data_IF_535304386132
#
_entry.id   IF_535304386132
#
_cell.length_a   1.000
_cell.length_b   1.000
_cell.length_c   1.000
_cell.angle_alpha   90.00
_cell.angle_beta   90.00
_cell.angle_gamma   90.00
#
_symmetry.space_group_name_H-M   'P 1'
#
loop_
_entity.id
_entity.type
_entity.pdbx_description
1 polymer ?
#
# COMPACT_ATOMS: atom_id res chain seq x y z
N UNK A 1 -11.71 67.46 25.84
CA UNK A 1 -11.29 66.70 26.72
C UNK A 1 -10.27 65.81 25.86
N UNK A 2 -8.91 65.84 25.76
CA UNK A 2 -8.08 65.36 24.91
C UNK A 2 -7.19 63.64 25.39
N UNK A 3 -7.51 62.59 24.07
CA UNK A 3 -7.42 61.28 24.41
C UNK A 3 -6.40 61.38 25.51
N UNK A 4 -5.29 62.09 25.58
CA UNK A 4 -4.33 62.18 26.55
C UNK A 4 -4.10 62.18 27.79
N UNK A 5 -5.09 62.54 28.10
CA UNK A 5 -5.69 62.91 29.33
C UNK A 5 -5.87 61.89 30.48
N UNK A 6 -6.95 61.33 29.40
CA UNK A 6 -7.51 59.94 30.14
C UNK A 6 -6.70 58.52 30.12
N UNK A 7 -5.43 59.03 29.32
CA UNK A 7 -4.30 58.11 29.42
C UNK A 7 -3.60 58.06 30.70
N UNK A 8 -2.96 59.38 31.34
CA UNK A 8 -2.17 59.60 32.48
C UNK A 8 -3.53 59.46 33.38
N UNK A 9 -4.47 59.48 33.65
CA UNK A 9 -5.16 59.20 34.63
C UNK A 9 -5.59 57.37 35.05
N UNK A 10 -5.40 56.53 33.65
CA UNK A 10 -4.88 54.60 33.85
C UNK A 10 -4.11 54.57 34.20
N UNK A 11 -2.63 55.65 34.08
CA UNK A 11 -1.57 55.22 34.23
C UNK A 11 -1.45 55.25 35.73
N UNK A 12 -1.94 56.31 36.68
CA UNK A 12 -1.89 56.62 38.21
C UNK A 12 -2.84 55.65 39.27
N UNK A 13 -3.23 54.57 38.50
CA UNK A 13 -4.62 53.84 39.07
C UNK A 13 -3.84 52.23 38.77
N UNK A 14 -2.63 52.34 39.13
CA UNK A 14 -1.81 50.48 39.12
C UNK A 14 -2.18 50.74 41.17
N UNK A 15 -2.84 49.70 41.80
CA UNK A 15 -2.26 49.42 42.97
C UNK A 15 -1.20 48.39 42.88
N UNK A 16 -0.50 48.65 44.19
CA UNK A 16 0.61 48.04 45.15
C UNK A 16 1.00 46.49 44.70
N UNK A 17 1.73 46.08 44.58
CA UNK A 17 2.02 44.75 44.15
C UNK A 17 1.68 43.80 45.41
N UNK A 18 0.42 42.63 45.28
CA UNK A 18 0.55 41.43 45.94
C UNK A 18 0.89 40.22 45.44
N UNK A 19 2.27 39.89 46.70
CA UNK A 19 3.37 38.98 46.27
C UNK A 19 2.76 37.59 46.40
N UNK A 20 1.58 36.99 45.24
CA UNK A 20 1.70 35.88 45.38
C UNK A 20 2.70 34.91 44.36
N UNK A 21 3.38 34.17 44.38
CA UNK A 21 3.99 33.27 44.03
C UNK A 21 4.42 32.93 42.63
N UNK A 22 4.27 34.24 41.60
CA UNK A 22 4.95 33.40 40.50
C UNK A 22 6.22 34.20 40.39
N UNK A 23 7.60 33.70 40.42
CA UNK A 23 8.66 33.97 39.78
C UNK A 23 9.19 33.72 38.23
N UNK A 24 8.14 34.78 37.50
CA UNK A 24 8.29 34.53 35.71
C UNK A 24 10.20 34.79 36.01
N UNK A 25 10.76 34.36 35.75
CA UNK A 25 12.43 34.13 35.39
C UNK A 25 12.36 34.41 33.77
N UNK A 26 12.79 35.32 32.70
CA UNK A 26 12.87 35.24 31.26
C UNK A 26 13.62 34.12 31.29
N UNK A 27 13.52 33.21 30.31
CA UNK A 27 14.61 31.91 30.03
C UNK A 27 15.73 32.67 29.69
N UNK A 28 16.92 32.73 30.23
CA UNK A 28 17.93 33.15 29.67
C UNK A 28 18.72 32.16 28.48
N UNK A 29 18.17 31.75 27.90
CA UNK A 29 18.57 31.16 26.60
C UNK A 29 17.17 30.53 25.81
N UNK A 30 16.98 31.06 24.30
CA UNK A 30 16.02 30.70 23.37
C UNK A 30 16.51 29.49 23.47
N UNK A 31 15.55 28.36 23.70
CA UNK A 31 15.61 26.40 23.00
C UNK A 31 15.98 26.60 21.82
N UNK A 32 17.53 26.13 21.32
CA UNK A 32 17.49 25.76 20.24
C UNK A 32 16.50 25.31 19.35
N UNK A 33 15.44 25.41 18.41
CA UNK A 33 14.33 24.72 17.48
C UNK A 33 15.34 23.85 16.70
N UNK A 34 15.32 22.78 17.04
CA UNK A 34 16.30 21.95 16.16
C UNK A 34 14.88 21.37 15.03
N UNK A 35 14.46 22.43 14.73
CA UNK A 35 13.50 22.10 12.98
C UNK A 35 14.77 21.22 12.09
N UNK A 36 15.36 20.17 11.90
CA UNK A 36 16.25 19.55 10.59
C UNK A 36 15.69 19.93 10.15
N UNK A 37 16.76 20.52 9.20
CA UNK A 37 16.88 21.30 7.83
C UNK A 37 15.94 20.39 7.14
N UNK A 38 15.61 19.27 6.95
CA UNK A 38 14.70 18.29 6.66
C UNK A 38 13.29 18.47 6.74
N UNK A 39 13.15 18.79 8.12
CA UNK A 39 11.77 19.05 9.02
C UNK A 39 11.15 20.39 8.32
N UNK A 40 12.42 21.62 8.86
CA UNK A 40 12.17 23.03 7.92
C UNK A 40 11.74 22.52 6.54
N UNK A 41 12.14 22.11 5.45
CA UNK A 41 12.17 22.00 4.11
C UNK A 41 10.40 21.28 3.68
N UNK A 42 9.96 20.47 4.83
CA UNK A 42 8.87 19.83 4.93
C UNK A 42 8.26 20.18 5.36
N UNK A 43 8.36 21.40 6.44
CA UNK A 43 6.92 22.64 6.14
C UNK A 43 7.02 23.46 5.44
N UNK A 44 7.97 23.78 4.50
CA UNK A 44 7.97 24.56 3.35
C UNK A 44 7.12 23.97 2.23
N UNK A 45 7.73 22.92 2.31
CA UNK A 45 6.97 21.87 0.64
C UNK A 45 5.31 21.75 0.98
N UNK A 46 4.95 21.64 2.28
CA UNK A 46 3.94 21.36 2.76
C UNK A 46 3.15 23.47 2.57
N UNK A 47 3.66 24.22 2.79
CA UNK A 47 3.52 25.14 3.34
C UNK A 47 3.62 26.22 1.90
N UNK A 48 4.20 25.02 0.56
CA UNK A 48 4.46 26.06 -0.61
C UNK A 48 2.70 26.44 -1.13
N UNK A 49 2.96 27.31 -1.90
CA UNK A 49 1.72 28.21 -2.61
C UNK A 49 1.08 27.13 -3.67
N UNK A 50 1.89 26.12 -4.03
CA UNK A 50 1.40 25.39 -5.74
C UNK A 50 0.84 23.96 -4.48
N UNK A 51 0.90 23.93 -3.06
CA UNK A 51 0.19 22.55 -2.94
C UNK A 51 -0.46 23.04 -1.35
N UNK A 52 -0.93 24.81 -1.58
CA UNK A 52 -1.80 25.65 -0.24
C UNK A 52 -2.96 25.69 -1.03
N UNK A 53 -2.97 25.75 -2.57
CA UNK A 53 -4.49 26.75 -3.09
C UNK A 53 -5.04 25.85 -3.84
N UNK A 54 -6.35 25.35 -4.12
CA UNK A 54 -7.36 24.77 -4.78
C UNK A 54 -7.71 23.18 -4.08
N UNK A 55 -8.71 22.81 -4.18
CA UNK A 55 -9.60 21.21 -3.61
C UNK A 55 -8.68 20.44 -3.58
N UNK A 56 -7.26 20.79 -3.14
CA UNK A 56 -6.16 19.30 -3.77
C UNK A 56 -5.79 19.12 -2.01
N UNK A 57 -5.71 20.17 -1.51
CA UNK A 57 -5.94 19.54 0.38
C UNK A 57 -7.20 18.94 1.09
N UNK A 58 -8.18 19.65 0.50
CA UNK A 58 -9.45 18.75 1.01
C UNK A 58 -9.50 16.77 1.21
N UNK A 59 -9.11 16.44 -0.10
CA UNK A 59 -9.11 15.32 0.05
C UNK A 59 -7.82 14.42 0.66
N UNK A 60 -7.05 15.10 0.99
CA UNK A 60 -5.95 14.65 2.03
C UNK A 60 -6.52 14.74 3.24
N UNK A 61 -6.84 15.69 3.75
CA UNK A 61 -6.88 16.18 4.98
C UNK A 61 -8.58 15.18 5.55
N UNK A 62 -9.72 15.39 4.12
CA UNK A 62 -10.64 14.33 4.58
C UNK A 62 -10.55 13.09 4.29
N UNK A 63 -9.56 12.10 3.71
CA UNK A 63 -8.68 11.13 4.17
C UNK A 63 -8.46 10.78 5.12
N UNK A 64 -8.02 11.84 5.85
CA UNK A 64 -7.05 11.63 7.07
C UNK A 64 -8.16 11.88 8.77
N UNK A 65 -8.77 12.54 8.26
CA UNK A 65 -9.86 12.85 9.25
C UNK A 65 -11.35 11.98 9.30
N UNK A 66 -11.56 10.74 8.30
CA UNK A 66 -12.08 9.59 8.72
C UNK A 66 -12.50 8.91 9.79
N UNK A 67 -11.29 8.51 10.26
CA UNK A 67 -11.26 7.67 11.47
C UNK A 67 -11.91 7.83 12.70
N UNK A 68 -12.60 8.72 12.80
CA UNK A 68 -13.34 9.25 14.46
C UNK A 68 -14.84 9.69 14.29
N UNK A 69 -15.36 9.43 12.67
CA UNK A 69 -16.66 10.20 12.86
C UNK A 69 -18.07 8.40 12.76
N UNK A 70 -19.08 8.48 12.56
CA UNK A 70 -20.32 8.22 13.05
C UNK A 70 -19.98 6.88 11.70
N UNK A 71 -20.58 6.27 11.42
CA UNK A 71 -20.42 4.96 10.40
C UNK A 71 -21.19 5.96 9.41
N UNK A 72 -20.58 6.13 8.34
CA UNK A 72 -21.55 6.35 6.97
C UNK A 72 -20.97 5.65 6.10
N UNK A 73 -21.89 5.26 5.23
CA UNK A 73 -22.12 4.32 4.00
C UNK A 73 -21.68 5.28 2.86
N UNK A 74 -19.98 4.75 2.38
CA UNK A 74 -19.48 5.35 1.71
C UNK A 74 -19.62 5.14 0.24
N UNK A 75 -20.65 5.64 -0.23
CA UNK A 75 -20.91 5.39 -2.16
C UNK A 75 -19.55 5.44 -2.74
N UNK A 76 -18.51 6.28 -2.39
CA UNK A 76 -17.60 6.14 -3.50
C UNK A 76 -17.20 5.43 -4.26
N UNK A 77 -16.30 5.50 -5.24
CA UNK A 77 -15.47 4.52 -6.08
C UNK A 77 -14.88 4.39 -5.37
N UNK A 78 -14.21 2.79 -5.19
CA UNK A 78 -12.85 2.35 -4.33
C UNK A 78 -11.91 1.89 -5.20
N UNK A 79 -10.78 2.45 -5.01
CA UNK A 79 -9.50 2.11 -5.63
C UNK A 79 -8.78 1.82 -4.98
N UNK A 80 -7.62 0.52 -5.49
CA UNK A 80 -6.37 0.16 -4.49
C UNK A 80 -5.66 1.13 -5.08
N UNK A 81 -4.27 1.77 -4.86
CA UNK A 81 -3.61 2.13 -5.27
C UNK A 81 -2.23 1.31 -4.68
N UNK A 82 -1.16 1.08 -4.96
CA UNK A 82 0.07 0.05 -4.23
C UNK A 82 1.31 1.00 -4.77
N UNK A 83 2.04 1.98 -3.88
CA UNK A 83 3.20 2.49 -4.51
C UNK A 83 4.06 1.93 -3.61
N UNK A 84 5.29 1.77 -4.86
CA UNK A 84 6.71 1.07 -4.03
C UNK A 84 7.77 2.45 -5.07
N UNK A 85 8.67 2.63 -3.89
CA UNK A 85 9.82 3.15 -4.50
C UNK A 85 10.81 1.92 -4.63
N UNK A 86 11.50 2.12 -5.98
CA UNK A 86 12.71 0.81 -6.33
C UNK A 86 13.75 2.01 -6.79
N UNK A 87 14.54 1.65 -5.58
CA UNK A 87 15.52 2.24 -5.44
C UNK A 87 16.56 1.34 -6.31
N UNK A 88 17.33 2.18 -7.31
CA UNK A 88 18.92 1.67 -7.69
C UNK A 88 19.98 1.58 -7.13
N UNK A 89 20.01 0.66 -6.00
CA UNK A 89 21.32 -0.03 -5.32
C UNK A 89 22.38 -0.95 -6.19
N UNK A 90 23.43 -0.84 -6.13
CA UNK A 90 24.35 -1.77 -6.71
C UNK A 90 25.04 -0.69 -7.83
N UNK A 91 25.84 -1.58 -9.07
CA UNK A 91 26.26 -1.36 -10.10
C UNK A 91 25.20 -0.99 -11.40
N UNK A 92 25.58 0.03 -12.38
CA UNK A 92 24.39 0.30 -13.42
C UNK A 92 23.76 -0.66 -14.28
N UNK A 93 24.73 -1.47 -14.90
CA UNK A 93 24.27 -2.46 -15.19
C UNK A 93 23.22 -3.67 -15.08
N UNK A 94 23.52 -3.79 -13.55
CA UNK A 94 22.96 -4.50 -12.48
C UNK A 94 21.03 -3.76 -12.47
N UNK A 95 21.39 -2.69 -11.99
CA UNK A 95 20.05 -1.47 -12.28
C UNK A 95 19.06 -1.73 -13.48
N UNK A 96 20.21 -1.46 -14.54
CA UNK A 96 19.27 -1.64 -16.07
C UNK A 96 18.84 -3.05 -16.02
N UNK A 97 19.44 -3.89 -15.58
CA UNK A 97 18.68 -5.47 -15.87
C UNK A 97 17.51 -5.53 -15.01
N UNK A 98 17.34 -5.31 -14.04
CA UNK A 98 16.27 -5.36 -12.77
C UNK A 98 15.56 -4.58 -13.44
N UNK A 99 15.36 -3.36 -13.68
CA UNK A 99 13.98 -2.73 -14.29
C UNK A 99 13.84 -2.84 -15.76
N UNK A 100 14.79 -3.67 -16.96
CA UNK A 100 14.36 -4.24 -17.95
C UNK A 100 13.68 -5.83 -17.66
N UNK A 101 13.75 -6.60 -16.68
CA UNK A 101 12.90 -7.86 -16.73
C UNK A 101 11.86 -7.12 -16.22
N UNK A 102 11.80 -6.29 -15.31
CA UNK A 102 10.52 -6.28 -14.51
C UNK A 102 9.64 -5.36 -15.73
N UNK A 103 10.10 -4.82 -16.89
CA UNK A 103 9.20 -4.33 -17.85
C UNK A 103 8.91 -6.04 -19.00
N UNK A 104 9.65 -6.44 -19.09
CA UNK A 104 9.37 -7.89 -19.86
C UNK A 104 8.14 -8.99 -19.26
N UNK A 105 8.23 -8.44 -17.80
CA UNK A 105 7.26 -9.37 -16.82
C UNK A 105 6.01 -8.65 -16.82
N UNK A 106 6.19 -7.67 -17.01
CA UNK A 106 4.68 -6.40 -17.15
C UNK A 106 4.37 -7.07 -18.47
N UNK A 107 4.75 -7.26 -19.58
CA UNK A 107 4.15 -7.27 -21.06
C UNK A 107 4.19 -8.51 -21.24
N UNK A 108 4.30 -9.38 -20.41
CA UNK A 108 4.55 -11.17 -20.38
C UNK A 108 2.91 -10.85 -21.37
N UNK A 109 2.81 -12.21 -22.03
CA UNK A 109 1.62 -13.10 -22.61
C UNK A 109 0.42 -13.50 -21.12
N UNK A 110 -0.51 -13.80 -21.93
CA UNK A 110 -1.64 -13.67 -20.88
C UNK A 110 -2.23 -12.38 -20.05
N UNK A 111 -1.75 -11.34 -20.11
CA UNK A 111 -2.19 -10.27 -18.83
C UNK A 111 -2.64 -9.02 -20.04
N UNK A 112 -2.91 -9.24 -21.33
CA UNK A 112 -3.44 -8.35 -22.10
C UNK A 112 -4.97 -8.81 -22.40
N UNK A 113 -5.47 -8.36 -22.75
CA UNK A 113 -7.17 -8.64 -22.97
C UNK A 113 -7.21 -9.60 -23.57
N UNK A 114 -8.16 -10.68 -23.37
CA UNK A 114 -8.13 -11.63 -24.04
C UNK A 114 -7.06 -12.78 -24.07
N UNK A 115 -6.03 -12.29 -23.09
CA UNK A 115 -4.97 -12.98 -22.32
C UNK A 115 -4.22 -12.54 -23.96
N UNK A 116 -3.94 -11.95 -24.65
CA UNK A 116 -2.89 -10.74 -25.75
C UNK A 116 -1.89 -10.56 -24.45
N UNK A 117 -0.65 -10.17 -25.47
CA UNK A 117 0.25 -9.36 -24.79
C UNK A 117 -0.22 -7.91 -24.19
N UNK A 118 0.28 -7.50 -22.97
CA UNK A 118 0.03 -6.38 -22.25
C UNK A 118 0.61 -4.82 -22.99
N UNK A 119 0.49 -4.55 -23.65
CA UNK A 119 0.76 -3.34 -24.46
C UNK A 119 0.74 -2.23 -23.44
N UNK A 120 2.38 -1.39 -23.83
CA UNK A 120 2.74 -0.67 -23.01
C UNK A 120 2.32 1.25 -23.59
N UNK A 121 1.87 1.86 -22.94
CA UNK A 121 1.54 3.32 -23.43
C UNK A 121 2.24 4.37 -22.17
N UNK A 122 2.03 6.02 -22.67
CA UNK A 122 2.63 6.72 -21.98
C UNK A 122 1.04 7.93 -22.15
N UNK A 123 1.52 9.22 -21.64
CA UNK A 123 0.91 10.27 -21.70
C UNK A 123 0.07 10.37 -23.03
N UNK A 124 1.19 9.95 -24.01
CA UNK A 124 0.46 10.63 -25.76
C UNK A 124 0.63 8.90 -26.33
N UNK A 125 1.55 8.45 -26.47
CA UNK A 125 1.76 7.51 -27.44
C UNK A 125 1.27 5.92 -26.84
N UNK A 126 0.22 5.40 -27.57
CA UNK A 126 -0.24 3.90 -27.37
C UNK A 126 1.28 3.37 -27.93
N UNK A 127 1.09 1.80 -27.83
CA UNK A 127 1.92 0.68 -28.01
C UNK A 127 3.75 1.20 -28.15
N UNK A 128 4.09 1.43 -27.28
CA UNK A 128 5.60 2.23 -27.01
C UNK A 128 6.48 1.20 -26.72
N UNK A 129 7.60 1.31 -27.37
CA UNK A 129 8.72 0.10 -27.03
C UNK A 129 8.86 0.59 -25.39
N UNK A 130 8.63 -0.04 -24.31
CA UNK A 130 8.98 0.23 -23.20
C UNK A 130 9.97 -0.22 -22.87
N UNK A 131 11.13 -0.82 -23.42
CA UNK A 131 12.78 -0.83 -23.08
C UNK A 131 13.07 0.06 -23.91
N UNK A 132 12.64 0.55 -24.71
CA UNK A 132 13.74 1.92 -25.35
C UNK A 132 13.42 3.06 -24.46
N UNK A 133 12.00 3.39 -23.95
CA UNK A 133 11.48 4.16 -22.99
C UNK A 133 12.10 4.11 -21.95
N UNK A 134 12.85 2.96 -20.91
CA UNK A 134 13.39 2.84 -19.50
C UNK A 134 14.71 3.09 -19.79
N UNK A 135 15.54 2.33 -21.41
CA UNK A 135 16.68 2.16 -21.48
C UNK A 135 17.67 3.33 -20.38
N UNK A 136 17.48 4.72 -20.37
CA UNK A 136 18.21 5.71 -19.17
C UNK A 136 17.74 5.54 -18.12
N UNK A 137 16.95 4.90 -17.37
CA UNK A 137 16.48 5.05 -16.09
C UNK A 137 17.40 4.59 -15.23
N UNK A 138 18.25 3.85 -15.95
CA UNK A 138 18.64 2.90 -14.50
C UNK A 138 20.10 3.61 -13.95
N UNK A 139 20.36 4.91 -14.64
CA UNK A 139 21.22 5.64 -13.76
C UNK A 139 20.85 7.17 -12.97
N UNK A 140 18.81 7.00 -12.90
CA UNK A 140 18.40 7.29 -12.10
C UNK A 140 18.75 7.21 -10.68
N UNK A 141 18.26 7.79 -9.60
CA UNK A 141 18.34 7.37 -7.92
C UNK A 141 18.02 6.10 -7.79
N UNK A 142 16.71 6.25 -8.74
CA UNK A 142 15.19 5.77 -8.44
C UNK A 142 14.14 5.76 -9.07
N UNK A 143 13.19 4.74 -9.42
CA UNK A 143 11.91 4.93 -10.23
C UNK A 143 10.84 4.76 -9.22
N UNK A 144 9.43 4.93 -9.66
CA UNK A 144 8.31 4.70 -8.94
C UNK A 144 7.40 3.25 -9.48
N UNK A 145 7.19 2.72 -8.81
CA UNK A 145 6.39 1.52 -9.40
C UNK A 145 4.79 2.00 -8.60
N UNK A 146 4.07 1.74 -9.51
CA UNK A 146 2.28 1.85 -9.30
C UNK A 146 1.72 0.72 -9.49
N UNK A 147 0.25 0.45 -8.77
CA UNK A 147 -0.46 -0.21 -9.42
C UNK A 147 -1.58 0.08 -9.35
N UNK A 148 -2.90 0.73 -10.18
CA UNK A 148 -4.07 1.31 -9.72
C UNK A 148 -5.38 0.10 -10.04
N UNK A 149 -5.88 -0.24 -9.37
CA UNK A 149 -6.39 -1.26 -9.20
C UNK A 149 -8.19 -1.10 -8.57
N UNK A 150 -8.89 0.08 -9.51
CA UNK A 150 -10.30 0.07 -9.32
C UNK A 150 -11.02 -0.87 -8.75
N UNK A 151 -11.96 -1.23 -8.17
CA UNK A 151 -12.62 -2.39 -7.68
C UNK A 151 -13.59 -2.77 -8.68
N UNK A 152 -14.35 -1.61 -9.31
CA UNK A 152 -14.85 -1.74 -10.56
C UNK A 152 -14.36 -1.79 -12.08
N UNK A 153 -13.23 -2.11 -11.96
CA UNK A 153 -12.23 -1.96 -13.09
C UNK A 153 -12.79 -2.62 -14.56
N UNK A 154 -13.57 -3.29 -14.33
CA UNK A 154 -14.30 -3.87 -15.63
C UNK A 154 -15.30 -3.27 -15.76
N UNK A 155 -16.04 -2.23 -15.29
CA UNK A 155 -17.11 -1.43 -15.89
C UNK A 155 -16.45 -0.27 -16.10
N UNK A 156 -14.71 0.19 -16.80
CA UNK A 156 -14.15 0.82 -17.26
C UNK A 156 -14.04 1.14 -18.54
N UNK A 157 -14.18 1.21 -19.38
CA UNK A 157 -14.62 1.11 -20.86
C UNK A 157 -13.25 1.08 -21.64
N UNK A 158 -12.08 2.23 -21.13
CA UNK A 158 -11.22 2.26 -21.14
C UNK A 158 -10.18 2.43 -20.31
N UNK A 159 -9.39 1.60 -19.81
CA UNK A 159 -8.61 1.77 -18.45
C UNK A 159 -7.32 2.80 -19.33
N UNK A 160 -6.67 2.44 -20.21
CA UNK A 160 -5.15 3.11 -20.80
C UNK A 160 -5.89 4.58 -20.43
N UNK A 161 -6.92 5.55 -20.77
CA UNK A 161 -7.41 6.56 -20.61
C UNK A 161 -7.55 6.92 -19.32
N UNK A 162 -8.23 6.04 -18.40
CA UNK A 162 -8.32 6.21 -17.16
C UNK A 162 -7.03 6.68 -16.39
N UNK A 163 -5.93 5.69 -16.92
CA UNK A 163 -4.79 6.20 -16.41
C UNK A 163 -3.61 7.29 -16.54
N UNK A 164 -4.46 7.42 -17.85
CA UNK A 164 -4.07 8.82 -18.58
C UNK A 164 -4.34 10.15 -17.24
N UNK A 165 -5.39 10.00 -17.41
CA UNK A 165 -6.35 10.88 -16.96
C UNK A 165 -5.83 10.94 -14.96
N UNK A 166 -5.25 10.08 -13.94
CA UNK A 166 -4.87 9.63 -13.00
C UNK A 166 -3.81 10.29 -13.07
N UNK A 167 -3.04 9.81 -14.11
CA UNK A 167 -1.28 10.43 -14.00
C UNK A 167 -1.32 12.01 -14.58
N UNK A 168 -2.19 12.65 -15.56
CA UNK A 168 -2.65 13.81 -15.57
C UNK A 168 -2.65 14.94 -14.28
N UNK A 169 -3.36 14.15 -13.79
CA UNK A 169 -4.03 14.66 -12.00
C UNK A 169 -2.54 14.80 -10.72
N UNK A 170 -1.65 13.36 -10.84
CA UNK A 170 -0.69 13.33 -10.22
C UNK A 170 0.41 14.04 -10.59
N UNK A 171 0.49 14.08 -11.82
CA UNK A 171 1.67 15.20 -12.29
C UNK A 171 0.99 16.58 -12.43
N UNK A 172 -0.06 17.52 -12.07
CA UNK A 172 -0.46 18.48 -12.05
C UNK A 172 -0.52 19.03 -10.13
N UNK A 173 -0.57 18.21 -9.48
CA UNK A 173 -0.41 17.75 -8.27
C UNK A 173 0.72 18.28 -7.20
N UNK A 174 1.98 17.66 -8.44
CA UNK A 174 3.31 17.12 -8.08
C UNK A 174 3.95 18.57 -8.33
N UNK A 175 3.56 19.03 -9.29
CA UNK A 175 3.51 20.32 -10.27
C UNK A 175 4.63 20.13 -10.93
N UNK A 176 4.61 18.98 -11.83
CA UNK A 176 5.30 17.78 -12.95
C UNK A 176 4.55 17.71 -14.28
N UNK A 177 3.98 18.74 -14.74
CA UNK A 177 2.99 18.61 -16.08
C UNK A 177 3.80 17.79 -17.39
N UNK A 178 5.14 17.54 -16.98
CA UNK A 178 5.88 17.12 -17.81
C UNK A 178 6.56 15.35 -17.06
N UNK A 179 5.57 14.99 -16.35
CA UNK A 179 6.26 13.72 -15.21
C UNK A 179 5.83 12.46 -16.29
N UNK A 180 7.74 11.94 -16.50
CA UNK A 180 7.48 10.85 -17.49
C UNK A 180 7.15 9.55 -16.70
N UNK A 181 6.08 9.18 -17.27
CA UNK A 181 5.94 7.73 -16.64
C UNK A 181 5.49 6.83 -18.13
N UNK A 182 5.28 5.42 -17.95
CA UNK A 182 4.60 4.27 -19.20
C UNK A 182 3.79 3.70 -18.49
N UNK A 183 2.76 2.96 -18.63
CA UNK A 183 2.07 1.91 -18.00
C UNK A 183 1.38 0.73 -18.99
N UNK A 184 0.92 -0.23 -18.08
CA UNK A 184 0.02 -1.00 -19.02
C UNK A 184 -0.71 -1.56 -18.32
N UNK A 185 -1.91 -2.19 -18.85
CA UNK A 185 -2.99 -2.56 -17.77
C UNK A 185 -3.19 -4.04 -18.18
N UNK A 186 -3.61 -4.56 -17.15
CA UNK A 186 -3.80 -6.55 -16.68
C UNK A 186 -5.05 -6.83 -17.03
N UNK A 187 -5.32 -8.05 -17.82
CA UNK A 187 -6.75 -8.68 -17.53
C UNK A 187 -6.73 -9.77 -16.90
N UNK A 188 -5.60 -10.44 -17.06
CA UNK A 188 -5.62 -11.69 -16.09
C UNK A 188 -6.28 -12.13 -14.77
N UNK A 189 -6.49 -10.68 -14.17
CA UNK A 189 -7.31 -11.19 -12.51
C UNK A 189 -8.84 -10.64 -12.82
N UNK A 190 -9.41 -11.38 -11.72
CA UNK A 190 -10.35 -10.93 -11.42
C UNK A 190 -11.16 -9.22 -11.94
N UNK A 191 -10.21 -8.28 -11.60
CA UNK A 191 -10.43 -7.41 -11.32
C UNK A 191 -9.11 -6.19 -12.59
N UNK A 192 -9.94 -5.71 -13.22
CA UNK A 192 -8.45 -5.09 -14.55
C UNK A 192 -8.18 -4.27 -13.68
N UNK A 193 -6.70 -4.02 -13.58
CA UNK A 193 -5.79 -2.87 -12.92
C UNK A 193 -4.50 -3.03 -14.14
N UNK A 194 -3.50 -1.50 -13.67
CA UNK A 194 -2.87 -0.88 -14.65
C UNK A 194 -1.52 -0.81 -13.74
N UNK A 195 -0.57 -1.56 -14.05
CA UNK A 195 1.21 -0.79 -13.78
C UNK A 195 1.59 0.50 -14.22
N UNK A 196 2.11 0.69 -13.71
CA UNK A 196 2.82 2.10 -13.71
C UNK A 196 3.86 2.31 -13.41
N UNK A 197 4.83 2.70 -14.17
CA UNK A 197 6.58 3.16 -13.93
C UNK A 197 6.44 4.28 -14.01
N UNK A 198 7.32 5.14 -13.17
CA UNK A 198 7.26 6.41 -12.85
C UNK A 198 8.46 7.04 -12.79
N UNK A 199 8.97 7.76 -13.66
CA UNK A 199 10.82 7.83 -13.47
C UNK A 199 11.01 9.26 -12.69
N UNK A 200 11.83 8.52 -11.58
CA UNK A 200 12.03 9.15 -9.89
C UNK A 200 12.74 10.61 -10.79
N UNK A 201 12.93 11.38 -11.38
CA UNK A 201 13.67 11.79 -12.20
C UNK A 201 12.39 12.88 -12.24
N UNK A 202 12.28 14.67 -12.16
CA UNK A 202 11.89 15.99 -12.79
C UNK A 202 12.55 16.06 -14.31
N UNK A 203 12.08 17.34 -14.64
CA UNK A 203 11.67 17.46 -16.29
C UNK A 203 13.34 18.66 -16.63
N UNK A 204 13.44 19.08 -15.17
CA UNK A 204 15.10 20.18 -14.85
C UNK A 204 16.34 19.08 -13.92
N UNK A 205 16.17 17.78 -14.54
CA UNK A 205 17.11 16.84 -14.26
C UNK A 205 17.41 16.46 -12.54
N UNK A 206 16.51 17.09 -11.63
CA UNK A 206 16.58 16.57 -10.50
C UNK A 206 15.98 15.57 -9.89
N UNK A 207 16.15 14.80 -8.79
CA UNK A 207 15.34 13.78 -8.28
C UNK A 207 14.01 14.42 -7.88
N UNK A 208 12.67 13.35 -8.56
CA UNK A 208 11.64 13.58 -8.00
C UNK A 208 11.49 13.38 -6.59
N UNK A 209 10.88 13.78 -5.53
CA UNK A 209 10.50 13.59 -4.51
C UNK A 209 8.96 14.22 -4.21
N UNK A 210 8.52 12.59 -3.85
CA UNK A 210 7.09 12.78 -3.35
C UNK A 210 6.68 12.46 -1.96
N UNK A 211 5.98 13.39 -1.23
CA UNK A 211 5.29 13.49 -0.01
C UNK A 211 4.65 12.14 0.81
N UNK A 212 5.34 12.34 1.73
CA UNK A 212 5.03 10.34 2.41
C UNK A 212 3.25 10.70 2.28
N UNK A 213 2.64 11.78 2.71
CA UNK A 213 1.18 11.71 2.90
C UNK A 213 0.59 11.32 1.15
N UNK A 214 1.23 12.19 0.59
CA UNK A 214 0.91 12.01 -0.88
C UNK A 214 0.64 10.39 -1.56
N UNK A 215 1.66 9.94 -1.12
CA UNK A 215 1.75 8.23 -1.36
C UNK A 215 1.15 7.76 -0.74
N UNK A 216 0.49 7.90 0.88
CA UNK A 216 0.10 6.65 1.76
C UNK A 216 -1.66 7.41 1.03
N UNK A 217 -2.16 8.79 0.81
CA UNK A 217 -3.39 9.15 0.61
C UNK A 217 -3.89 9.57 -1.05
N UNK A 218 -2.82 10.71 -1.45
CA UNK A 218 -2.94 11.41 -2.75
C UNK A 218 -3.78 10.49 -4.14
N UNK A 219 -1.92 9.79 -4.34
CA UNK A 219 -2.42 9.02 -5.33
C UNK A 219 -3.94 7.93 -5.67
N UNK A 220 -4.08 7.82 -4.27
CA UNK A 220 -5.18 7.05 -4.07
C UNK A 220 -6.78 7.90 -4.56
N UNK A 221 -6.62 9.22 -4.03
CA UNK A 221 -7.59 10.03 -3.93
C UNK A 221 -8.01 10.28 -5.53
N UNK A 222 -6.96 10.49 -6.10
CA UNK A 222 -6.72 11.31 -7.21
C UNK A 222 -7.41 9.85 -8.64
N UNK A 223 -7.31 8.66 -8.49
CA UNK A 223 -7.59 7.45 -8.68
C UNK A 223 -9.00 7.25 -8.35
N UNK A 224 -9.46 7.55 -7.32
CA UNK A 224 -10.72 7.44 -7.08
C UNK A 224 -11.60 8.50 -7.88
N UNK A 225 -11.14 9.57 -7.49
CA UNK A 225 -11.94 10.95 -8.16
C UNK A 225 -12.15 10.71 -10.01
N UNK A 226 -11.15 9.91 -10.31
CA UNK A 226 -11.20 9.66 -11.69
C UNK A 226 -12.16 8.58 -12.03
N UNK A 227 -12.35 7.73 -11.05
CA UNK A 227 -13.03 6.13 -11.31
C UNK A 227 -14.41 6.92 -10.99
N UNK A 228 -14.32 7.55 -9.88
CA UNK A 228 -15.95 8.33 -9.40
C UNK A 228 -16.54 9.07 -10.44
N UNK A 229 -15.95 9.78 -11.54
CA UNK A 229 -16.79 10.55 -12.71
C UNK A 229 -16.93 9.66 -13.73
N UNK A 230 -16.54 8.56 -14.15
CA UNK A 230 -16.61 7.96 -15.02
C UNK A 230 -18.12 6.81 -14.78
N UNK A 231 -17.80 6.35 -13.25
CA UNK A 231 -18.77 4.94 -12.98
C UNK A 231 -20.03 5.54 -12.03
N UNK A 232 -19.72 7.18 -11.92
CA UNK A 232 -20.76 7.69 -10.58
C UNK A 232 -20.56 6.71 -9.61
N UNK A 233 -21.61 7.50 -8.13
CA UNK A 233 -21.83 6.95 -7.48
C UNK A 233 -21.76 5.12 -7.17
N UNK A 234 -21.62 4.40 -6.13
CA UNK A 234 -22.00 2.97 -6.02
C UNK A 234 -23.76 3.61 -5.82
N UNK A 235 -24.49 2.37 -6.17
CA UNK A 235 -25.34 2.69 -5.77
C UNK A 235 -25.39 1.98 -4.34
N UNK A 236 -26.40 2.22 -3.72
CA UNK A 236 -26.44 2.29 -2.42
C UNK A 236 -26.54 0.73 -1.68
N UNK A 237 -27.56 -0.34 -2.67
CA UNK A 237 -26.58 -1.60 -2.50
C UNK A 237 -26.05 -2.52 -2.76
N UNK A 238 -24.99 -1.52 -3.82
CA UNK A 238 -23.64 -1.93 -4.06
C UNK A 238 -22.76 -1.91 -2.58
N UNK A 239 -22.72 -0.12 -2.02
CA UNK A 239 -22.07 0.40 -0.50
C UNK A 239 -22.26 -0.85 0.34
N UNK A 240 -23.73 -1.28 0.28
CA UNK A 240 -23.91 -1.85 1.60
C UNK A 240 -23.51 -3.81 1.17
N UNK A 241 -23.56 -4.12 0.43
CA UNK A 241 -23.05 -5.53 -0.06
C UNK A 241 -21.33 -5.45 0.07
N UNK A 242 -20.57 -4.47 -0.30
CA UNK A 242 -19.57 -4.07 0.03
C UNK A 242 -18.85 -4.37 1.81
N UNK A 243 -19.77 -3.22 2.31
CA UNK A 243 -19.40 -3.19 4.04
C UNK A 243 -20.04 -4.53 4.46
N UNK A 244 -20.69 -4.96 4.00
CA UNK A 244 -21.57 -6.34 4.57
C UNK A 244 -19.86 -7.68 4.15
N UNK A 245 -19.33 -7.33 2.63
CA UNK A 245 -18.44 -8.32 2.80
C UNK A 245 -17.41 -8.20 3.71
N UNK A 246 -17.03 -6.82 4.16
CA UNK A 246 -15.89 -6.67 5.41
C UNK A 246 -16.33 -7.40 6.33
N UNK A 247 -17.75 -7.51 7.18
CA UNK A 247 -18.13 -8.71 7.78
C UNK A 247 -17.84 -9.55 8.46
N UNK A 248 -17.50 -10.11 7.13
CA UNK A 248 -17.55 -11.97 6.89
C UNK A 248 -15.94 -12.27 5.91
N UNK A 249 -14.99 -11.13 6.34
CA UNK A 249 -13.57 -11.34 5.86
C UNK A 249 -12.35 -11.95 6.55
N UNK A 250 -11.85 -13.15 6.15
CA UNK A 250 -11.13 -13.74 7.08
C UNK A 250 -9.58 -12.93 6.81
N UNK A 251 -9.60 -12.01 6.96
CA UNK A 251 -8.30 -10.98 6.98
C UNK A 251 -8.56 -9.57 7.97
N UNK A 252 -7.37 -9.10 8.48
CA UNK A 252 -7.64 -7.49 9.07
C UNK A 252 -8.35 -6.12 8.33
N UNK A 253 -9.14 -5.87 8.58
CA UNK A 253 -10.38 -4.91 7.88
C UNK A 253 -10.24 -3.55 8.94
N UNK A 254 -10.86 -2.52 8.27
CA UNK A 254 -10.87 -1.01 9.51
C UNK A 254 -12.38 -1.66 10.18
N UNK A 255 -12.76 -2.34 10.04
CA UNK A 255 -13.90 -2.46 11.06
C UNK A 255 -12.90 -3.23 12.19
N UNK A 256 -12.13 -4.22 11.77
CA UNK A 256 -11.50 -4.61 13.34
C UNK A 256 -10.88 -3.40 13.89
N UNK A 257 -10.20 -2.51 13.41
CA UNK A 257 -9.54 -1.30 14.09
C UNK A 257 -10.55 -0.58 14.74
N UNK A 258 -11.87 -0.42 14.22
CA UNK A 258 -13.11 0.15 14.77
C UNK A 258 -13.62 -0.45 15.75
N UNK A 259 -13.37 -1.74 15.91
CA UNK A 259 -13.85 -2.49 17.20
C UNK A 259 -12.73 -2.76 18.11
N UNK A 260 -11.21 -2.60 17.74
CA UNK A 260 -10.51 -2.92 19.17
C UNK A 260 -10.51 -1.33 19.59
N UNK A 261 -10.64 -0.01 18.44
CA UNK A 261 -10.72 1.42 19.61
C UNK A 261 -12.15 1.45 20.28
N UNK A 262 -13.46 0.44 20.02
CA UNK A 262 -14.49 1.05 20.64
C UNK A 262 -14.48 -0.28 22.09
N UNK A 263 -13.39 -0.92 22.03
CA UNK A 263 -13.35 -2.24 22.90
C UNK A 263 -12.48 -0.78 24.60
N UNK A 264 -13.49 -1.87 25.35
CA UNK A 264 -12.88 -1.18 26.96
C UNK A 264 -11.44 -1.48 27.51
N UNK A 265 -10.67 -1.04 28.33
CA UNK A 265 -9.85 -1.57 28.64
C UNK A 265 -9.11 -2.90 28.92
N UNK A 266 -10.06 -4.11 29.32
CA UNK A 266 -10.10 -5.48 29.24
C UNK A 266 -10.73 -6.03 28.15
N UNK A 267 -10.86 -5.10 26.62
CA UNK A 267 -11.03 -5.95 25.39
C UNK A 267 -12.51 -6.31 25.33
N UNK A 268 -13.17 -5.76 26.32
CA UNK A 268 -14.41 -6.07 26.00
C UNK A 268 -15.56 -4.99 25.09
N UNK A 269 -16.21 -5.17 24.07
CA UNK A 269 -17.35 -4.57 23.25
C UNK A 269 -18.10 -5.39 23.69
N UNK A 270 -19.66 -4.27 23.45
CA UNK A 270 -20.53 -4.70 23.26
C UNK A 270 -21.36 -5.40 22.06
N UNK A 271 -22.10 -6.54 22.00
CA UNK A 271 -22.51 -7.39 21.15
C UNK A 271 -23.67 -6.20 20.25
N UNK A 272 -24.16 -5.47 20.17
CA UNK A 272 -24.83 -4.55 19.46
C UNK A 272 -25.76 -4.91 19.75
N UNK A 273 -26.71 -5.06 20.26
CA UNK A 273 -28.05 -6.23 20.24
C UNK A 273 -28.94 -4.58 20.70
N UNK A 274 -29.84 -3.91 20.53
CA UNK A 274 -30.78 -2.67 20.57
C UNK A 274 -30.13 -2.14 20.02
N UNK A 275 -29.28 -1.71 19.39
CA UNK A 275 -28.63 -0.71 18.05
C UNK A 275 -29.58 -0.79 17.24
N UNK A 276 -29.94 0.60 16.85
CA UNK A 276 -30.48 0.92 15.37
C UNK A 276 -29.77 1.11 14.60
N UNK A 277 -28.62 1.74 14.28
CA UNK A 277 -27.89 2.21 13.44
C UNK A 277 -26.98 0.78 12.79
N UNK A 278 -26.12 1.28 11.72
CA UNK A 278 -25.73 0.62 10.76
C UNK A 278 -24.30 0.25 11.71
N UNK A 279 -24.06 0.48 12.29
CA UNK A 279 -22.22 0.27 12.76
C UNK A 279 -23.04 -1.15 14.33
N UNK A 280 -23.87 -0.91 14.60
CA UNK A 280 -24.60 -1.84 15.27
C UNK A 280 -25.25 -2.95 14.77
N UNK A 281 -25.50 -3.21 13.70
CA UNK A 281 -25.36 -4.35 12.46
C UNK A 281 -24.22 -4.91 12.15
N UNK A 282 -23.36 -4.34 11.74
CA UNK A 282 -21.94 -4.53 11.31
C UNK A 282 -20.94 -5.35 12.28
N UNK A 283 -21.33 -4.41 13.72
CA UNK A 283 -20.69 -5.19 14.92
C UNK A 283 -21.33 -6.42 14.75
N UNK A 284 -22.77 -6.66 15.16
CA UNK A 284 -22.89 -8.02 15.52
C UNK A 284 -22.43 -9.00 14.15
N UNK A 285 -22.54 -8.65 12.85
CA UNK A 285 -22.22 -9.79 11.60
C UNK A 285 -20.60 -10.18 12.16
N UNK A 286 -20.09 -9.01 12.39
CA UNK A 286 -18.11 -9.26 12.72
C UNK A 286 -17.80 -10.32 13.77
N UNK A 287 -18.41 -9.44 14.90
CA UNK A 287 -17.93 -10.26 16.14
C UNK A 287 -18.80 -11.75 16.03
N UNK A 288 -20.15 -12.32 15.33
CA UNK A 288 -20.22 -13.28 14.58
C UNK A 288 -19.02 -14.31 13.96
N UNK A 289 -18.74 -13.86 12.93
CA UNK A 289 -17.09 -14.27 12.54
C UNK A 289 -15.88 -14.07 13.11
N UNK A 290 -15.86 -13.12 13.94
CA UNK A 290 -14.55 -13.54 14.70
C UNK A 290 -14.81 -14.67 15.96
N UNK A 291 -16.55 -14.99 16.82
CA UNK A 291 -16.14 -16.06 17.35
C UNK A 291 -16.04 -17.00 16.88
N UNK A 292 -16.85 -17.28 15.52
CA UNK A 292 -16.48 -18.18 14.46
C UNK A 292 -15.06 -18.95 14.56
N UNK A 293 -13.95 -17.73 14.37
CA UNK A 293 -12.51 -17.84 14.04
C UNK A 293 -12.18 -18.24 15.35
N UNK A 294 -12.58 -18.15 16.52
CA UNK A 294 -12.09 -18.02 18.08
C UNK A 294 -11.64 -17.08 18.40
N UNK A 295 -11.37 -15.57 18.07
CA UNK A 295 -10.62 -14.86 18.48
C UNK A 295 -11.64 -13.54 18.82
N UNK A 296 -13.02 -14.02 19.24
CA UNK A 296 -13.77 -13.49 20.02
C UNK A 296 -14.41 -14.37 20.82
N UNK A 297 -14.93 -14.41 22.33
CA UNK A 297 -15.72 -15.22 23.05
C UNK A 297 -16.90 -14.32 23.60
N UNK A 298 -17.93 -14.42 23.76
CA UNK A 298 -19.81 -14.03 24.13
C UNK A 298 -19.71 -14.19 25.65
N UNK A 299 -19.76 -12.95 26.46
CA UNK A 299 -19.75 -12.60 27.46
C UNK A 299 -21.17 -11.99 28.18
N UNK A 300 -22.77 -12.72 28.12
CA UNK A 300 -23.56 -12.29 28.09
C UNK A 300 -23.89 -11.50 26.94
N UNK A 301 -24.08 -10.27 26.98
CA UNK A 301 -24.49 -8.91 26.08
C UNK A 301 -22.93 -8.22 25.31
N UNK A 302 -22.06 -8.90 25.70
CA UNK A 302 -20.88 -8.57 25.66
C UNK A 302 -19.75 -9.36 24.69
N UNK A 303 -18.51 -9.32 23.94
CA UNK A 303 -17.74 -10.05 23.86
C UNK A 303 -16.20 -9.23 24.09
N UNK A 304 -15.64 -10.79 24.60
CA UNK A 304 -14.11 -10.27 24.58
C UNK A 304 -13.25 -10.74 23.82
N UNK A 305 -12.74 -9.76 23.09
CA UNK A 305 -11.86 -9.89 21.71
C UNK A 305 -10.58 -10.59 22.17
N UNK A 306 -9.92 -11.17 21.18
CA UNK A 306 -8.64 -11.97 21.49
C UNK A 306 -7.88 -11.25 21.49
N UNK A 307 -6.33 -10.56 22.50
CA UNK A 307 -5.29 -9.71 21.98
C UNK A 307 -4.67 -10.40 20.80
N UNK A 308 -4.64 -11.52 20.51
CA UNK A 308 -3.99 -12.18 19.16
C UNK A 308 -4.58 -11.74 18.09
N UNK A 309 -5.83 -11.10 17.71
CA UNK A 309 -6.71 -10.70 16.80
C UNK A 309 -6.58 -10.30 15.14
N UNK A 310 -5.35 -9.58 15.59
CA UNK A 310 -4.72 -8.39 14.51
C UNK A 310 -3.40 -9.84 13.71
N UNK A 311 -2.63 -10.50 14.36
CA UNK A 311 -1.98 -11.16 14.09
C UNK A 311 -2.46 -12.03 13.24
N UNK A 312 -3.35 -13.22 14.19
CA UNK A 312 -4.39 -14.16 13.30
C UNK A 312 -4.83 -14.03 12.10
N UNK A 313 -5.89 -13.31 12.18
CA UNK A 313 -6.20 -12.28 11.03
C UNK A 313 -5.10 -12.05 9.62
N UNK A 314 -4.17 -11.39 9.93
CA UNK A 314 -2.83 -11.43 9.48
C UNK A 314 -2.16 -12.82 9.02
N UNK A 315 -2.47 -13.61 10.06
CA UNK A 315 -2.09 -15.14 9.52
C UNK A 315 -2.61 -15.51 8.66
N UNK A 316 -4.03 -15.38 8.69
CA UNK A 316 -5.12 -16.36 7.99
C UNK A 316 -5.02 -15.54 6.55
N UNK A 317 -4.96 -13.83 6.30
CA UNK A 317 -4.71 -13.20 5.18
C UNK A 317 -3.70 -14.16 4.04
N UNK A 318 -2.29 -14.70 5.19
CA UNK A 318 -0.85 -14.95 4.29
C UNK A 318 -1.75 -16.49 3.40
N UNK A 319 -2.11 -17.56 4.51
CA UNK A 319 -2.29 -18.79 4.42
C UNK A 319 -3.44 -18.87 3.27
N UNK A 320 -4.19 -17.85 3.10
CA UNK A 320 -5.14 -17.92 2.20
C UNK A 320 -4.07 -17.39 0.61
N UNK A 321 -3.02 -16.76 0.63
CA UNK A 321 -2.15 -16.27 -0.36
C UNK A 321 -1.39 -18.00 -0.68
N UNK A 322 -1.05 -18.28 0.09
CA UNK A 322 -0.29 -19.71 -0.08
C UNK A 322 -1.39 -20.83 -0.44
N UNK A 323 -2.43 -20.72 -0.60
CA UNK A 323 -3.30 -22.03 -1.13
C UNK A 323 -3.72 -21.31 -2.34
N UNK A 324 -3.83 -20.26 -2.31
CA UNK A 324 -4.38 -19.61 -4.00
C UNK A 324 -2.82 -20.27 -4.63
N UNK A 325 -1.58 -19.89 -4.30
CA UNK A 325 -0.56 -20.31 -5.26
C UNK A 325 -0.38 -21.76 -5.56
N UNK A 326 -0.53 -22.86 -3.88
CA UNK A 326 0.01 -23.99 -4.17
C UNK A 326 -1.63 -24.39 -4.97
N UNK A 327 -2.93 -24.18 -5.05
CA UNK A 327 -3.85 -24.75 -5.99
C UNK A 327 -3.31 -24.31 -7.70
N UNK A 328 -3.23 -23.23 -7.97
CA UNK A 328 -2.27 -22.73 -9.38
C UNK A 328 -1.69 -23.39 -9.98
N UNK A 329 -0.18 -24.20 -9.02
CA UNK A 329 0.50 -24.94 -9.27
C UNK A 329 0.17 -26.46 -9.54
N UNK A 330 -0.62 -26.63 -8.81
CA UNK A 330 -1.60 -27.98 -9.52
C UNK A 330 -2.26 -28.09 -10.59
N UNK A 331 -2.99 -26.82 -10.96
CA UNK A 331 -3.35 -26.53 -12.24
C UNK A 331 -2.41 -26.99 -13.44
N UNK A 332 -1.51 -26.06 -13.04
CA UNK A 332 -0.62 -25.99 -14.11
C UNK A 332 0.52 -27.15 -14.18
N UNK A 333 0.67 -28.02 -13.52
CA UNK A 333 1.67 -29.08 -13.73
C UNK A 333 0.65 -30.53 -13.02
N UNK A 334 -0.34 -30.65 -12.72
CA UNK A 334 -0.93 -31.52 -11.80
C UNK A 334 -0.44 -32.16 -10.59
N UNK A 335 1.19 -30.95 -10.27
CA UNK A 335 1.95 -31.48 -9.36
C UNK A 335 1.21 -30.90 -7.79
N UNK A 336 1.28 -32.03 -6.88
CA UNK A 336 0.77 -30.98 -5.02
C UNK A 336 1.88 -30.74 -4.37
N UNK A 337 2.39 -28.98 -4.39
CA UNK A 337 3.41 -28.92 -3.78
C UNK A 337 2.97 -28.62 -2.40
N UNK A 338 4.06 -28.95 -1.41
CA UNK A 338 3.60 -29.05 0.29
C UNK A 338 4.59 -27.57 0.20
N UNK A 339 3.96 -27.57 1.92
CA UNK A 339 4.97 -26.30 2.79
C UNK A 339 6.11 -26.78 2.94
N UNK A 340 7.17 -26.28 3.08
CA UNK A 340 8.93 -26.41 3.31
C UNK A 340 8.66 -26.59 5.13
N UNK A 341 9.28 -27.23 5.44
CA UNK A 341 9.31 -27.93 6.81
C UNK A 341 10.83 -26.59 7.21
N UNK A 342 10.88 -26.45 8.60
CA UNK A 342 11.68 -25.43 8.77
C UNK A 342 13.44 -26.71 8.58
N UNK A 343 14.39 -25.53 8.25
CA UNK A 343 15.59 -26.21 8.10
C UNK A 343 16.00 -26.28 6.38
N UNK A 344 17.00 -27.00 5.99
CA UNK A 344 17.83 -26.74 4.50
C UNK A 344 16.82 -27.34 3.43
N UNK A 345 16.37 -26.37 3.21
CA UNK A 345 15.83 -26.50 1.30
C UNK A 345 16.76 -26.51 0.31
N UNK A 346 16.87 -27.29 -0.93
CA UNK A 346 17.89 -27.78 -1.68
C UNK A 346 17.17 -28.24 -2.86
N UNK A 347 17.74 -27.86 -4.09
CA UNK A 347 16.83 -28.64 -5.49
C UNK A 347 16.60 -27.04 -6.42
N UNK A 348 16.59 -28.08 -7.53
CA UNK A 348 15.40 -27.10 -8.41
C UNK A 348 14.41 -26.27 -8.57
N UNK A 349 14.40 -24.70 -8.77
CA UNK A 349 13.50 -24.01 -9.07
C UNK A 349 12.70 -24.64 -9.59
N UNK A 350 10.99 -24.26 -9.48
CA UNK A 350 10.25 -24.83 -10.46
C UNK A 350 9.39 -23.90 -10.53
N UNK A 351 9.13 -23.15 -10.07
CA UNK A 351 8.44 -21.73 -9.72
C UNK A 351 8.77 -20.63 -9.29
N UNK A 352 8.95 -19.29 -8.97
CA UNK A 352 9.35 -18.29 -8.22
C UNK A 352 8.08 -17.25 -8.84
N UNK A 353 7.86 -16.47 -7.73
CA UNK A 353 6.52 -15.33 -7.65
C UNK A 353 6.92 -14.73 -6.71
N UNK A 354 5.48 -13.80 -6.74
CA UNK A 354 5.13 -12.60 -5.49
C UNK A 354 3.84 -13.12 -5.38
N UNK A 355 3.25 -13.24 -4.37
CA UNK A 355 2.00 -12.55 -4.01
C UNK A 355 1.43 -11.55 -3.95
N UNK A 356 2.57 -10.37 -4.03
CA UNK A 356 1.98 -9.36 -4.66
C UNK A 356 3.04 -8.85 -6.16
N UNK A 357 1.59 -8.17 -6.90
CA UNK A 357 2.70 -7.89 -8.22
C UNK A 357 3.73 -6.72 -8.21
N UNK A 358 4.16 -6.14 -7.02
CA UNK A 358 5.15 -5.29 -6.61
C UNK A 358 6.66 -6.22 -5.91
N UNK A 359 6.35 -7.40 -6.10
CA UNK A 359 7.24 -8.37 -5.27
C UNK A 359 7.98 -7.92 -4.15
N UNK A 360 6.90 -7.75 -3.31
CA UNK A 360 7.50 -7.43 -1.82
C UNK A 360 6.97 -8.64 -1.23
N UNK A 361 6.47 -9.47 -1.45
CA UNK A 361 5.86 -10.82 -0.70
C UNK A 361 6.04 -12.15 -1.54
N UNK A 362 7.75 -12.13 -2.17
CA UNK A 362 8.48 -13.32 -2.80
C UNK A 362 8.10 -14.80 -1.92
N UNK A 363 8.06 -15.59 -3.12
CA UNK A 363 7.65 -17.11 -2.73
C UNK A 363 8.59 -17.49 -3.81
N UNK A 364 8.93 -19.19 -3.76
CA UNK A 364 9.46 -20.23 -4.32
C UNK A 364 8.49 -21.37 -4.00
N UNK A 365 8.63 -22.48 -5.30
CA UNK A 365 8.50 -23.43 -5.41
C UNK A 365 9.94 -24.39 -5.77
N UNK A 366 10.37 -24.86 -4.50
CA UNK A 366 11.64 -25.88 -5.18
C UNK A 366 11.34 -27.38 -5.03
N UNK A 367 11.88 -27.85 -6.18
CA UNK A 367 11.59 -29.92 -6.44
C UNK A 367 13.33 -30.33 -5.94
N UNK A 368 12.67 -30.83 -4.88
CA UNK A 368 14.65 -31.45 -4.31
C UNK A 368 14.74 -32.90 -5.45
N UNK A 369 15.87 -33.17 -4.72
CA UNK A 369 16.34 -34.18 -5.58
C UNK A 369 15.36 -35.94 -5.37
N UNK A 370 14.47 -35.67 -4.88
CA UNK A 370 13.97 -36.54 -4.50
C UNK A 370 12.27 -36.88 -5.64
N UNK A 371 12.38 -35.48 -6.13
CA UNK A 371 10.73 -34.96 -6.95
C UNK A 371 10.21 -33.98 -6.26
N UNK A 372 10.13 -33.93 -4.68
CA UNK A 372 8.98 -33.40 -4.33
C UNK A 372 9.50 -32.22 -4.27
N UNK A 373 8.04 -31.26 -4.71
CA UNK A 373 8.31 -29.83 -4.80
C UNK A 373 7.65 -29.23 -3.57
N UNK A 374 8.51 -28.19 -2.85
CA UNK A 374 8.37 -27.60 -1.66
C UNK A 374 7.88 -26.50 -1.80
N UNK A 375 7.19 -25.36 -1.18
CA UNK A 375 6.76 -24.07 -1.28
C UNK A 375 7.77 -23.21 0.05
N UNK A 376 7.90 -22.05 -0.15
CA UNK A 376 8.71 -21.55 1.00
C UNK A 376 8.62 -19.90 0.51
N UNK A 377 8.31 -19.67 1.39
CA UNK A 377 7.84 -17.58 1.50
C UNK A 377 9.47 -17.02 1.25
N UNK A 378 10.04 -16.38 0.15
CA UNK A 378 10.93 -15.30 0.54
C UNK A 378 11.37 -14.35 1.50
N UNK A 379 12.07 -14.03 2.22
CA UNK A 379 12.76 -13.05 3.09
C UNK A 379 12.73 -11.80 2.29
N UNK A 380 12.52 -10.45 2.65
CA UNK A 380 12.77 -9.18 2.05
C UNK A 380 13.94 -8.94 1.56
N UNK A 381 14.59 -8.97 0.52
CA UNK A 381 16.20 -8.53 -0.08
C UNK A 381 16.80 -9.76 -0.42
N UNK A 382 15.87 -11.10 -0.43
CA UNK A 382 16.59 -12.36 -1.00
C UNK A 382 16.09 -11.93 -2.57
N UNK A 383 17.57 -12.61 -3.23
CA UNK A 383 17.66 -11.89 -4.61
C UNK A 383 16.42 -12.33 -5.48
N UNK A 384 16.02 -12.12 -6.70
CA UNK A 384 15.13 -12.88 -7.54
C UNK A 384 15.66 -14.15 -8.06
N UNK A 385 14.84 -15.22 -8.06
CA UNK A 385 14.70 -16.57 -8.21
C UNK A 385 14.53 -16.94 -9.33
N UNK A 386 15.22 -17.51 -10.41
CA UNK A 386 14.48 -18.16 -11.70
C UNK A 386 14.10 -19.46 -11.54
N UNK A 387 12.76 -19.66 -12.50
CA UNK A 387 12.38 -20.74 -12.82
C UNK A 387 13.70 -21.85 -13.09
N UNK A 388 14.14 -23.11 -13.51
CA UNK A 388 15.31 -24.17 -13.79
C UNK A 388 16.72 -23.95 -12.81
N UNK A 389 16.77 -22.96 -11.99
CA UNK A 389 18.35 -22.06 -10.95
C UNK A 389 17.95 -23.09 -10.06
N UNK A 390 19.11 -23.66 -9.87
CA UNK A 390 19.30 -24.91 -8.64
C UNK A 390 19.45 -23.97 -6.92
N UNK A 391 19.41 -23.68 -6.05
CA UNK A 391 19.03 -23.13 -5.06
C UNK A 391 19.36 -24.03 -3.60
N UNK A 392 20.01 -23.33 -2.37
CA UNK A 392 19.99 -24.06 -1.28
C UNK A 392 19.42 -22.71 -0.40
N UNK A 393 18.33 -23.36 0.42
CA UNK A 393 17.57 -22.12 1.08
C UNK A 393 17.52 -22.57 2.72
N UNK A 394 17.81 -21.86 3.58
CA UNK A 394 17.12 -21.99 5.30
C UNK A 394 16.54 -21.40 5.39
N UNK A 395 15.05 -22.84 5.68
CA UNK A 395 13.44 -22.41 5.77
C UNK A 395 13.60 -22.05 7.76
N UNK A 396 12.88 -20.95 8.24
CA UNK A 396 13.10 -20.52 9.49
C UNK A 396 11.75 -21.34 10.27
N UNK A 397 11.76 -21.30 11.40
CA UNK A 397 10.03 -21.51 11.66
C UNK A 397 9.01 -20.87 11.19
N UNK A 398 8.96 -19.60 10.30
CA UNK A 398 8.04 -18.99 10.24
C UNK A 398 7.60 -19.00 8.63
N UNK A 399 8.34 -20.06 8.14
CA UNK A 399 8.30 -20.80 6.84
C UNK A 399 8.95 -19.52 5.94
N UNK A 400 9.91 -18.51 6.45
CA UNK A 400 10.48 -17.45 5.64
C UNK A 400 11.66 -18.27 5.44
N UNK A 401 12.31 -18.15 3.76
CA UNK A 401 13.23 -18.99 3.75
C UNK A 401 14.23 -17.39 3.13
N UNK A 402 15.46 -17.51 3.34
CA UNK A 402 16.76 -17.02 2.79
C UNK A 402 17.53 -17.91 1.92
N UNK A 403 18.12 -17.53 1.29
CA UNK A 403 19.37 -18.38 0.37
C UNK A 403 21.09 -18.60 1.44
N UNK A 404 21.18 -19.55 1.36
CA UNK A 404 22.44 -19.83 1.63
C UNK A 404 23.61 -19.66 0.74
N UNK A 405 24.38 -18.91 0.82
CA UNK A 405 25.55 -18.31 0.43
C UNK A 405 26.53 -19.62 0.24
N UNK A 406 26.30 -20.21 -1.03
CA UNK A 406 27.34 -21.39 -0.84
C UNK A 406 27.61 -22.49 -2.24
N UNK A 407 29.09 -21.76 -3.12
CA UNK A 407 30.26 -22.88 -3.80
C UNK A 407 28.74 -23.31 -5.46
N UNK A 408 28.50 -22.96 -6.40
CA UNK A 408 28.43 -23.67 -6.88
C UNK A 408 30.07 -24.48 -7.48
N UNK A 409 30.21 -25.54 -7.18
CA UNK A 409 30.97 -26.60 -8.44
C UNK A 409 30.42 -27.36 -8.66
N UNK A 410 30.65 -27.01 -10.12
CA UNK A 410 30.41 -28.37 -11.20
C UNK A 410 30.32 -29.59 -10.63
N UNK A 411 30.20 -30.34 -10.14
CA UNK A 411 29.72 -31.44 -10.96
C UNK A 411 29.48 -31.93 -12.09
N UNK A 412 30.60 -32.44 -12.18
CA UNK A 412 31.52 -32.67 -14.31
C UNK A 412 30.86 -34.54 -13.47
N UNK A 413 29.83 -34.83 -14.06
CA UNK A 413 29.67 -35.94 -13.87
C UNK A 413 30.34 -36.97 -15.18
N UNK A 414 31.41 -37.62 -14.90
CA UNK A 414 31.88 -38.30 -16.08
C UNK A 414 31.59 -39.93 -16.64
#
# INVERSE_FOLDING_TARGET
MLVRDRFEELLTQAPEADDDGLRVQLPGRLKRDQCDVRTAMFIRLAASRNFALGDRVGALRAAQNRSGRAFRLDVRQRVIVKAMVSRHLGKGAARAAALAAHVVYLGRQGAGVEGDRAEFFDREIDNLDARAAVNNWGGDRHHFRLIVSPENGERIRDLRTYVRDVMGRVGADLGQPGLTWIATCHYDTDQPHAHVLMRGRRSDGRDLVIPRDYIGYGLRARAQEAAQERLGDLSRVDAERRVWKETQADRFTALDRRLLAAADKDGRIDDGVGGTDAWSALTRGRLRTLEELGLATREGRRFRISPDLETTLRELEVRRDIIRTLNQRRLESGRVAQIARPGRLAGEVVKAGSHDELEARRFVIVRDGQGVEQYARLSVGTGALVSGQHVSLDVGAAGLAQIIPGRGRGVELG
#
